data_IF_126917376377
#
_entry.id   IF_126917376377
#
_cell.length_a   1.000
_cell.length_b   1.000
_cell.length_c   1.000
_cell.angle_alpha   90.00
_cell.angle_beta   90.00
_cell.angle_gamma   90.00
#
_symmetry.space_group_name_H-M   'P 1'
#
loop_
_entity.id
_entity.type
_entity.pdbx_description
1 polymer ?
#
# COMPACT_ATOMS: atom_id res chain seq x y z
N UNK A 1 -31.89 28.62 -5.00
CA UNK A 1 -31.65 27.04 -4.62
C UNK A 1 -30.47 26.98 -3.83
N UNK A 2 -30.63 26.77 -2.77
CA UNK A 2 -29.15 26.61 -1.92
C UNK A 2 -28.94 24.74 -2.20
N UNK A 3 -27.65 24.90 -2.89
CA UNK A 3 -27.35 23.43 -2.87
C UNK A 3 -26.85 22.81 -1.76
N UNK A 4 -27.33 22.40 -1.08
CA UNK A 4 -27.23 21.62 0.48
C UNK A 4 -26.69 20.31 -0.40
N UNK A 5 -24.98 20.36 -0.32
CA UNK A 5 -24.74 19.24 0.14
C UNK A 5 -25.27 17.95 0.28
N UNK A 6 -25.41 16.83 -0.33
CA UNK A 6 -26.15 15.99 0.14
C UNK A 6 -25.07 14.51 1.55
N UNK A 7 -23.92 15.31 1.25
CA UNK A 7 -23.18 14.72 2.25
C UNK A 7 -22.52 14.93 2.68
N UNK A 8 -21.85 14.94 3.91
CA UNK A 8 -21.21 15.25 4.93
C UNK A 8 -19.36 15.92 4.50
N UNK A 9 -18.72 16.86 4.62
CA UNK A 9 -17.85 17.34 3.59
C UNK A 9 -16.73 16.03 3.88
N UNK A 10 -16.45 15.39 4.98
CA UNK A 10 -15.39 14.95 5.39
C UNK A 10 -15.60 13.51 4.33
N UNK A 11 -16.81 13.00 3.81
CA UNK A 11 -16.89 11.83 2.83
C UNK A 11 -15.82 11.89 1.68
N UNK A 12 -16.24 13.21 0.87
CA UNK A 12 -15.42 13.60 -0.06
C UNK A 12 -13.79 13.38 0.07
N UNK A 13 -13.09 13.54 0.97
CA UNK A 13 -11.90 13.42 1.83
C UNK A 13 -11.54 11.65 1.58
N UNK A 14 -12.42 11.06 2.45
CA UNK A 14 -11.88 9.52 2.67
C UNK A 14 -12.27 8.88 1.08
N UNK A 15 -13.14 9.54 0.25
CA UNK A 15 -14.20 9.26 -1.27
C UNK A 15 -12.15 9.13 -1.63
N UNK A 16 -11.60 10.47 -1.96
CA UNK A 16 -10.63 10.55 -2.42
C UNK A 16 -9.52 9.81 -2.29
N UNK A 17 -9.53 9.66 -1.05
CA UNK A 17 -8.20 9.24 -0.40
C UNK A 17 -8.14 7.54 -0.24
N UNK A 18 -9.54 6.94 -0.79
CA UNK A 18 -9.58 5.24 -1.16
C UNK A 18 -9.33 5.21 -2.24
N UNK A 19 -10.03 6.29 -2.90
CA UNK A 19 -9.69 6.24 -4.62
C UNK A 19 -8.04 5.90 -4.91
N UNK A 20 -7.36 6.81 -4.51
CA UNK A 20 -5.94 6.93 -4.56
C UNK A 20 -5.26 6.05 -3.90
N UNK A 21 -5.27 5.25 -2.85
CA UNK A 21 -4.81 4.40 -2.06
C UNK A 21 -4.78 3.09 -3.35
N UNK A 22 -6.19 3.19 -3.63
CA UNK A 22 -6.30 1.96 -4.28
C UNK A 22 -5.71 1.84 -6.13
N UNK A 23 -5.95 2.87 -6.49
CA UNK A 23 -5.29 3.56 -8.05
C UNK A 23 -3.59 2.58 -7.60
N UNK A 24 -3.04 3.46 -6.23
CA UNK A 24 -1.40 2.86 -6.07
C UNK A 24 -1.18 1.54 -5.74
N UNK A 25 -2.17 1.36 -4.78
CA UNK A 25 -1.57 -0.67 -4.63
C UNK A 25 -2.16 -1.16 -6.06
N UNK A 26 -2.91 -0.93 -6.39
CA UNK A 26 -3.50 -2.08 -8.03
C UNK A 26 -2.50 -2.08 -8.87
N UNK A 27 -2.59 -0.64 -9.30
CA UNK A 27 -1.16 -0.10 -10.23
C UNK A 27 0.22 -0.52 -10.03
N UNK A 28 0.62 -0.95 -8.87
CA UNK A 28 1.59 -1.41 -8.48
C UNK A 28 1.59 -3.28 -8.42
N UNK A 29 0.34 -3.64 -8.09
CA UNK A 29 0.69 -5.11 -7.90
C UNK A 29 0.44 -5.21 -9.28
N UNK A 30 0.08 -5.21 -10.09
CA UNK A 30 -0.42 -5.22 -11.44
C UNK A 30 1.11 -5.07 -12.35
N UNK A 31 1.81 -4.16 -11.96
CA UNK A 31 3.43 -4.46 -12.67
C UNK A 31 3.96 -5.02 -12.12
N UNK A 32 4.40 -5.68 -10.75
CA UNK A 32 5.20 -6.01 -9.68
C UNK A 32 5.50 -7.36 -10.32
N UNK A 33 4.78 -8.29 -10.91
CA UNK A 33 5.10 -9.69 -11.21
C UNK A 33 6.04 -9.25 -12.78
N UNK A 34 5.65 -8.50 -13.69
CA UNK A 34 6.20 -8.12 -15.04
C UNK A 34 7.53 -7.46 -14.49
N UNK A 35 7.64 -6.54 -13.50
CA UNK A 35 8.85 -6.17 -13.10
C UNK A 35 9.72 -7.23 -12.84
N UNK A 36 9.34 -7.96 -11.51
CA UNK A 36 9.97 -9.21 -11.02
C UNK A 36 11.03 -10.03 -12.05
N UNK A 37 9.69 -10.33 -13.04
CA UNK A 37 10.39 -11.50 -14.15
C UNK A 37 11.37 -11.01 -15.52
N UNK A 38 10.67 -9.79 -15.89
CA UNK A 38 10.70 -8.87 -16.86
C UNK A 38 12.45 -8.11 -16.74
N UNK A 39 12.29 -7.02 -15.97
CA UNK A 39 13.60 -6.40 -15.57
C UNK A 39 14.51 -6.86 -14.18
N UNK A 40 14.25 -7.62 -13.43
CA UNK A 40 14.91 -8.18 -12.43
C UNK A 40 15.49 -9.74 -12.84
N UNK A 41 14.60 -9.59 -13.86
CA UNK A 41 14.94 -11.27 -14.41
C UNK A 41 15.27 -12.58 -13.58
N UNK A 42 14.31 -12.56 -12.29
CA UNK A 42 13.62 -13.21 -11.30
C UNK A 42 13.20 -14.91 -12.62
N UNK A 43 13.79 -15.82 -11.33
CA UNK A 43 13.22 -16.97 -12.03
C UNK A 43 11.77 -17.54 -11.55
N UNK A 44 11.18 -17.80 -12.50
CA UNK A 44 9.47 -17.70 -12.16
C UNK A 44 9.10 -18.36 -10.80
N UNK A 45 9.64 -19.08 -10.24
CA UNK A 45 9.15 -19.58 -9.28
C UNK A 45 9.95 -18.60 -7.98
N UNK A 46 10.65 -18.21 -8.03
CA UNK A 46 11.21 -16.79 -7.48
C UNK A 46 9.99 -16.02 -7.14
N UNK A 47 9.76 -15.25 -8.37
CA UNK A 47 8.57 -14.04 -8.75
C UNK A 47 7.45 -14.62 -8.17
N UNK A 48 6.89 -15.83 -8.05
CA UNK A 48 5.70 -16.10 -7.88
C UNK A 48 5.89 -15.96 -6.26
N UNK A 49 6.59 -17.13 -5.74
CA UNK A 49 6.56 -16.70 -4.33
C UNK A 49 6.79 -15.59 -3.99
N UNK A 50 7.40 -14.68 -3.80
CA UNK A 50 7.48 -13.36 -3.61
C UNK A 50 6.26 -12.21 -3.71
N UNK A 51 5.84 -12.50 -5.29
CA UNK A 51 4.32 -11.67 -5.39
C UNK A 51 3.04 -12.75 -4.31
N UNK A 52 3.30 -13.96 -3.98
CA UNK A 52 2.13 -14.54 -3.61
C UNK A 52 2.35 -14.07 -1.68
N UNK A 53 4.05 -13.97 -1.41
CA UNK A 53 3.97 -14.05 -0.47
C UNK A 53 3.93 -12.43 0.35
N UNK A 54 4.14 -11.55 -0.86
CA UNK A 54 3.50 -9.96 -0.82
C UNK A 54 2.24 -9.74 -0.53
N UNK A 55 1.04 -10.49 -1.39
CA UNK A 55 -0.38 -10.41 -0.99
C UNK A 55 -0.35 -10.81 0.04
N UNK A 56 -0.56 -12.25 0.55
CA UNK A 56 -0.83 -12.72 1.61
C UNK A 56 -0.44 -11.63 3.19
N UNK A 57 0.55 -11.45 3.13
CA UNK A 57 1.00 -10.42 4.19
C UNK A 57 -0.16 -9.14 3.85
N UNK A 58 -0.28 -8.22 2.85
CA UNK A 58 -0.77 -7.47 3.04
C UNK A 58 -2.78 -7.84 3.10
N UNK A 59 -3.09 -8.95 3.18
CA UNK A 59 -4.36 -9.08 4.18
C UNK A 59 -4.47 -9.71 5.32
N UNK A 60 -3.11 -9.73 5.39
CA UNK A 60 -2.83 -10.18 7.04
C UNK A 60 -2.63 -8.72 8.30
N UNK A 61 -2.30 -7.82 7.13
CA UNK A 61 -1.59 -6.73 8.39
C UNK A 61 -3.05 -5.82 8.85
N UNK A 62 -3.97 -5.72 7.79
CA UNK A 62 -5.21 -4.83 8.34
C UNK A 62 -5.64 -5.20 9.61
N UNK A 63 -5.72 -6.80 10.03
CA UNK A 63 -5.99 -7.21 11.63
C UNK A 63 -4.42 -6.50 12.78
N UNK A 64 -3.42 -6.72 12.14
CA UNK A 64 -2.67 -5.95 13.13
C UNK A 64 -3.32 -4.01 13.33
N UNK A 65 -2.89 -3.71 12.33
CA UNK A 65 -2.59 -2.23 11.92
C UNK A 65 -4.61 -1.82 12.44
N UNK A 66 -6.06 -2.08 12.40
CA UNK A 66 -6.42 -1.85 12.90
C UNK A 66 -6.70 -2.25 14.50
N UNK A 67 -5.99 -2.92 15.14
CA UNK A 67 -5.82 -3.38 16.30
C UNK A 67 -5.21 -2.05 16.95
N UNK A 68 -4.23 -1.66 16.49
CA UNK A 68 -3.17 -0.59 16.45
C UNK A 68 -3.75 0.73 16.29
N UNK A 69 -4.61 1.21 15.51
CA UNK A 69 -5.94 2.04 14.95
C UNK A 69 -6.46 2.31 16.76
N UNK A 70 -7.68 1.63 17.10
CA UNK A 70 -8.07 1.37 17.78
C UNK A 70 -7.41 1.57 19.19
N UNK A 71 -6.59 0.96 19.53
CA UNK A 71 -5.82 1.11 21.03
C UNK A 71 -4.96 2.17 21.63
N UNK A 72 -3.97 2.40 20.23
CA UNK A 72 -2.76 3.22 20.33
C UNK A 72 -2.56 4.60 19.63
N UNK A 73 -3.04 4.62 18.57
CA UNK A 73 -2.78 6.03 17.45
C UNK A 73 -4.19 6.54 17.19
N UNK A 74 -5.47 5.84 17.17
CA UNK A 74 -6.63 6.49 16.41
C UNK A 74 -6.90 6.55 15.11
N UNK A 75 -8.07 6.26 14.65
CA UNK A 75 -8.20 5.98 13.20
C UNK A 75 -7.67 7.33 12.50
N UNK A 76 -7.83 8.33 12.76
CA UNK A 76 -7.23 9.56 11.87
C UNK A 76 -5.70 9.16 11.61
N UNK A 77 -5.16 9.29 12.49
CA UNK A 77 -3.72 8.97 12.33
C UNK A 77 -3.29 7.73 11.88
N UNK A 78 -3.82 6.27 12.30
CA UNK A 78 -2.73 5.83 11.68
C UNK A 78 -3.45 5.69 10.01
N UNK A 79 -4.34 5.62 9.35
CA UNK A 79 -4.97 6.29 7.75
C UNK A 79 -3.73 7.43 7.10
N UNK A 80 -3.46 8.15 7.86
CA UNK A 80 -2.44 9.56 7.48
C UNK A 80 -0.97 8.61 7.69
N UNK A 81 -0.53 7.88 8.68
CA UNK A 81 0.35 7.63 8.24
C UNK A 81 0.96 6.01 7.80
N UNK A 82 -0.38 5.34 7.24
CA UNK A 82 -1.12 4.59 6.38
C UNK A 82 -0.61 5.11 4.60
N UNK A 83 -0.96 6.43 4.73
CA UNK A 83 -0.52 6.97 3.56
C UNK A 83 0.69 7.73 3.26
N UNK A 84 1.08 8.06 4.01
CA UNK A 84 2.47 8.17 4.49
C UNK A 84 3.61 7.43 3.76
N UNK A 85 3.38 6.04 4.83
CA UNK A 85 4.02 4.62 4.50
C UNK A 85 3.93 4.41 3.15
N UNK A 86 2.72 4.30 2.94
CA UNK A 86 2.42 4.00 1.32
C UNK A 86 3.51 4.47 0.47
N UNK A 87 3.32 5.93 0.62
CA UNK A 87 3.90 7.17 -0.37
C UNK A 87 5.45 6.38 -0.76
N UNK A 88 6.16 6.67 1.06
CA UNK A 88 7.86 6.01 1.09
C UNK A 88 8.14 4.89 -0.02
N UNK A 89 7.17 3.94 0.33
CA UNK A 89 7.50 2.88 0.21
C UNK A 89 7.09 2.60 -1.55
N UNK A 90 6.39 3.23 -2.39
CA UNK A 90 6.28 3.66 -3.72
C UNK A 90 7.63 4.38 -4.59
N UNK A 91 8.23 5.27 -3.49
CA UNK A 91 9.12 6.08 -3.72
C UNK A 91 10.49 5.05 -4.01
N UNK A 92 10.06 4.41 -3.05
CA UNK A 92 11.50 3.80 -2.44
C UNK A 92 11.99 1.86 -3.67
N UNK A 93 10.39 1.64 -4.13
CA UNK A 93 10.23 1.08 -4.75
C UNK A 93 10.92 1.44 -6.37
N UNK A 94 10.76 2.61 -6.80
CA UNK A 94 10.90 3.23 -8.02
C UNK A 94 12.91 3.44 -7.63
N UNK A 95 13.16 2.98 -6.23
CA UNK A 95 14.94 2.73 -6.64
C UNK A 95 15.38 1.53 -6.74
N UNK A 96 14.75 0.56 -6.72
CA UNK A 96 14.33 -1.11 -6.65
C UNK A 96 15.69 -1.77 -7.77
N UNK A 97 16.30 -0.58 -8.59
CA UNK A 97 17.23 -0.95 -9.42
C UNK A 97 18.86 -0.87 -8.62
N UNK A 98 18.81 -0.14 -8.45
CA UNK A 98 20.07 0.17 -7.10
C UNK A 98 20.57 -1.12 -6.56
N UNK A 99 19.64 -1.72 -5.57
CA UNK A 99 20.07 -3.12 -4.83
C UNK A 99 18.89 -3.70 -4.31
N UNK A 100 18.87 -5.09 -4.48
CA UNK A 100 17.76 -6.31 -4.07
C UNK A 100 17.27 -5.67 -2.81
N UNK A 101 18.04 -5.23 -1.85
CA UNK A 101 17.41 -5.30 -0.61
C UNK A 101 16.38 -3.29 -0.87
N UNK A 102 16.28 -3.12 -1.85
CA UNK A 102 15.10 -1.94 -1.55
C UNK A 102 13.89 -2.24 -2.34
N UNK A 103 13.87 -3.18 -2.75
CA UNK A 103 12.86 -4.07 -3.34
C UNK A 103 11.98 -4.44 -2.05
N UNK A 104 12.75 -5.42 -1.21
CA UNK A 104 12.34 -6.39 0.05
C UNK A 104 11.62 -4.75 0.86
N UNK A 105 12.51 -4.25 1.41
CA UNK A 105 12.18 -2.96 1.95
C UNK A 105 11.22 -2.30 1.54
N UNK A 106 10.76 -1.99 0.30
CA UNK A 106 9.73 -1.06 -0.14
C UNK A 106 8.64 -1.84 -0.27
N UNK A 107 8.53 -2.80 -0.48
CA UNK A 107 7.28 -4.05 0.12
C UNK A 107 6.72 -4.14 1.30
N UNK A 108 7.94 -4.14 1.99
CA UNK A 108 7.64 -4.57 3.68
C UNK A 108 7.03 -3.08 4.00
N UNK A 109 7.40 -1.56 3.68
CA UNK A 109 6.83 -0.52 4.18
C UNK A 109 5.90 -0.47 3.19
N UNK A 110 5.16 -0.88 1.94
CA UNK A 110 3.69 -1.21 1.87
C UNK A 110 2.95 -1.85 2.46
N UNK A 111 3.01 -3.22 2.32
CA UNK A 111 2.40 -3.80 3.76
C UNK A 111 2.00 -3.29 4.66
N UNK A 112 3.06 -2.47 5.79
CA UNK A 112 2.71 -2.07 6.77
C UNK A 112 2.07 -0.72 6.67
N UNK A 113 1.94 0.33 5.30
CA UNK A 113 0.98 1.19 4.96
C UNK A 113 -0.22 0.58 4.78
N UNK A 114 -0.21 -0.16 3.95
CA UNK A 114 -1.81 -0.60 3.36
C UNK A 114 -2.23 -1.30 4.94
N UNK A 115 -1.48 -1.96 5.46
CA UNK A 115 -2.38 -2.57 6.94
C UNK A 115 -2.61 -1.60 8.28
N UNK A 116 -2.57 -0.12 7.87
CA UNK A 116 -3.48 0.91 8.50
C UNK A 116 -4.24 1.93 8.37
N UNK A 117 -4.63 1.20 6.95
CA UNK A 117 -5.86 1.46 6.54
C UNK A 117 -6.97 0.69 6.55
#
# INVERSE_FOLDING_TARGET
MQTTSSQPRAIYYVVALQIWEYFSFYGMRALLILYLTNQLKYDDNHAYALFSAYCSLVYVTPILGGYLADKLLGNRMAVMLGALLMAIGHLVLGASETAPLFLYLSLAIIVCGYGLF
#
